data_IF_299048937153
#
_entry.id   IF_299048937153
#
_cell.length_a   1.000
_cell.length_b   1.000
_cell.length_c   1.000
_cell.angle_alpha   90.00
_cell.angle_beta   90.00
_cell.angle_gamma   90.00
#
_symmetry.space_group_name_H-M   'P 1'
#
loop_
_entity.id
_entity.type
_entity.pdbx_description
1 polymer ?
#
# COMPACT_ATOMS: atom_id res chain seq x y z
N UNK A 1 -24.79 -17.24 78.81
CA UNK A 1 -25.39 -17.89 78.26
C UNK A 1 -24.60 -17.65 76.47
N UNK A 2 -24.09 -18.46 76.23
CA UNK A 2 -23.81 -19.81 76.39
C UNK A 2 -22.74 -20.74 75.96
N UNK A 3 -22.13 -21.72 75.90
CA UNK A 3 -21.02 -22.46 75.50
C UNK A 3 -21.35 -23.36 74.19
N UNK A 4 -20.38 -23.65 73.72
CA UNK A 4 -19.68 -25.15 73.51
C UNK A 4 -17.99 -25.05 72.85
N UNK A 5 -17.90 -26.00 73.12
CA UNK A 5 -16.26 -26.27 72.33
C UNK A 5 -15.98 -27.53 70.92
N UNK A 6 -15.28 -27.43 70.09
CA UNK A 6 -14.71 -28.52 69.74
C UNK A 6 -13.95 -27.75 68.39
N UNK A 7 -12.60 -27.53 68.72
CA UNK A 7 -11.23 -27.99 68.38
C UNK A 7 -11.41 -29.06 67.08
N UNK A 8 -10.19 -29.02 66.02
CA UNK A 8 -8.58 -29.20 66.03
C UNK A 8 -8.49 -28.37 65.19
N UNK A 9 -7.14 -27.88 65.00
CA UNK A 9 -6.01 -27.95 65.73
C UNK A 9 -5.09 -27.03 65.60
N UNK A 10 -4.04 -26.80 66.19
CA UNK A 10 -3.46 -25.66 67.17
C UNK A 10 -1.99 -25.78 66.49
N UNK A 11 -1.07 -24.79 65.61
CA UNK A 11 0.25 -24.04 65.39
C UNK A 11 0.80 -23.73 66.43
N UNK A 12 2.18 -24.25 66.48
CA UNK A 12 3.30 -23.73 66.78
C UNK A 12 4.85 -24.09 67.22
N UNK A 13 5.61 -23.86 67.54
CA UNK A 13 6.96 -22.93 66.54
C UNK A 13 8.21 -23.08 66.48
N UNK A 14 8.96 -22.43 65.97
CA UNK A 14 9.96 -21.62 65.79
C UNK A 14 11.49 -22.35 65.65
N UNK A 15 12.76 -21.84 64.88
CA UNK A 15 13.73 -22.41 64.61
C UNK A 15 13.96 -22.81 62.84
N UNK A 16 14.18 -22.56 61.78
CA UNK A 16 15.72 -21.45 61.73
C UNK A 16 16.01 -21.36 60.56
N UNK A 17 16.61 -20.36 59.82
CA UNK A 17 17.71 -20.02 58.65
C UNK A 17 16.52 -19.85 57.13
N UNK A 18 16.56 -18.25 56.94
CA UNK A 18 16.77 -18.52 55.29
C UNK A 18 17.94 -18.03 54.95
N UNK A 19 18.32 -18.57 53.83
CA UNK A 19 19.27 -18.50 53.07
C UNK A 19 19.78 -17.59 52.32
N UNK A 20 21.10 -16.81 52.20
CA UNK A 20 21.46 -15.47 52.08
C UNK A 20 21.71 -16.50 50.27
N UNK A 21 21.55 -15.07 49.43
CA UNK A 21 21.96 -15.10 47.82
C UNK A 21 22.60 -13.58 47.84
N UNK A 22 23.41 -13.62 47.49
CA UNK A 22 24.45 -11.76 47.36
C UNK A 22 23.98 -11.62 46.10
N UNK A 23 23.13 -10.02 46.12
CA UNK A 23 23.01 -9.20 44.93
C UNK A 23 23.97 -8.39 45.21
N UNK A 24 25.02 -8.96 43.92
CA UNK A 24 26.04 -8.09 43.75
C UNK A 24 26.05 -6.67 42.61
N UNK A 25 26.10 -5.99 43.73
CA UNK A 25 26.31 -4.58 43.22
C UNK A 25 27.57 -4.22 42.70
N UNK A 26 27.30 -3.88 41.35
CA UNK A 26 28.68 -3.57 40.12
C UNK A 26 28.63 -2.08 40.42
N UNK A 27 29.86 -1.59 40.90
CA UNK A 27 30.51 -0.21 41.31
C UNK A 27 31.45 -0.36 40.24
N UNK A 28 30.81 0.53 39.13
CA UNK A 28 31.73 0.60 37.77
C UNK A 28 31.84 2.75 38.17
N UNK A 29 33.13 2.86 38.49
CA UNK A 29 33.48 4.30 38.71
C UNK A 29 33.87 4.60 36.83
N UNK A 30 33.17 5.41 36.33
CA UNK A 30 33.48 6.11 35.31
C UNK A 30 34.14 7.02 35.41
N UNK A 31 35.98 7.23 35.28
CA UNK A 31 36.87 7.85 35.11
C UNK A 31 36.99 8.77 33.76
N UNK A 32 36.44 9.68 34.02
CA UNK A 32 36.15 10.21 32.47
C UNK A 32 37.42 11.42 32.21
N UNK A 33 38.52 10.84 31.17
CA UNK A 33 39.78 12.04 30.89
C UNK A 33 38.99 13.34 30.54
N UNK A 34 40.24 14.28 31.13
CA UNK A 34 39.78 15.83 31.05
C UNK A 34 40.44 16.30 29.57
N UNK A 35 39.17 16.46 28.85
CA UNK A 35 39.77 16.89 27.29
C UNK A 35 40.27 18.49 27.87
N UNK A 36 41.40 19.08 26.46
CA UNK A 36 42.33 19.80 26.91
C UNK A 36 41.23 20.99 26.79
N UNK A 37 41.52 22.53 26.57
CA UNK A 37 40.35 23.42 26.44
C UNK A 37 40.43 24.03 25.21
N UNK A 38 39.81 23.89 24.35
CA UNK A 38 39.84 24.82 23.18
C UNK A 38 39.24 26.06 22.93
N UNK A 39 40.42 27.07 22.21
CA UNK A 39 39.56 28.64 22.66
C UNK A 39 38.94 28.78 21.15
N UNK A 40 37.90 29.36 21.48
CA UNK A 40 37.24 30.01 20.41
C UNK A 40 37.58 30.97 20.19
N UNK A 41 38.04 30.96 19.31
CA UNK A 41 38.38 32.87 18.47
C UNK A 41 37.03 32.44 16.76
N UNK A 42 36.15 33.78 17.73
CA UNK A 42 35.12 33.75 16.42
C UNK A 42 35.24 34.14 15.06
N UNK A 43 35.26 34.09 14.19
CA UNK A 43 35.19 34.16 12.65
C UNK A 43 34.06 35.50 12.08
N UNK A 44 34.43 36.16 11.20
CA UNK A 44 33.78 37.68 11.26
C UNK A 44 32.37 37.13 10.24
N UNK A 45 31.05 37.34 10.49
CA UNK A 45 30.53 37.16 9.49
C UNK A 45 30.59 38.34 8.02
N UNK A 46 30.28 37.73 6.88
CA UNK A 46 29.89 38.15 5.91
C UNK A 46 29.08 36.76 4.77
N UNK A 47 28.19 37.01 3.93
CA UNK A 47 27.14 36.16 3.68
C UNK A 47 27.26 35.10 2.48
N UNK A 48 26.08 34.59 1.93
CA UNK A 48 25.68 33.76 1.06
C UNK A 48 26.24 32.38 0.99
N UNK A 49 26.11 31.81 1.19
CA UNK A 49 26.00 29.93 0.83
C UNK A 49 24.91 29.74 0.51
N UNK A 50 24.93 30.29 -0.71
CA UNK A 50 23.30 28.83 -1.97
C UNK A 50 24.14 28.74 -3.03
N UNK A 51 25.21 28.85 -3.26
CA UNK A 51 25.83 28.33 -4.30
C UNK A 51 26.36 27.16 -4.76
N UNK A 52 27.05 26.88 -3.34
CA UNK A 52 27.52 25.27 -3.30
C UNK A 52 26.93 24.18 -3.62
N UNK A 53 25.68 23.48 -2.88
CA UNK A 53 24.77 23.15 -2.98
C UNK A 53 24.76 22.74 -4.32
N UNK A 54 24.60 23.88 -5.13
CA UNK A 54 24.43 23.50 -6.94
C UNK A 54 25.00 22.62 -7.41
N UNK A 55 26.56 22.81 -7.30
CA UNK A 55 27.31 22.03 -7.55
C UNK A 55 27.74 21.03 -6.84
N UNK A 56 27.06 20.19 -6.11
CA UNK A 56 27.23 18.89 -5.70
C UNK A 56 25.99 18.55 -6.32
N UNK A 57 25.08 18.59 -6.58
CA UNK A 57 23.59 17.95 -7.17
C UNK A 57 24.34 17.55 -8.55
N UNK A 58 25.24 18.69 -9.10
CA UNK A 58 25.84 17.92 -10.41
C UNK A 58 26.45 16.68 -10.98
N UNK A 59 26.81 16.45 -9.69
CA UNK A 59 28.03 15.03 -9.77
C UNK A 59 26.79 13.61 -9.55
N UNK A 60 25.99 13.87 -8.93
CA UNK A 60 24.76 12.12 -9.03
C UNK A 60 24.78 11.87 -10.41
N UNK A 61 25.30 11.80 -11.52
CA UNK A 61 24.37 11.39 -12.69
C UNK A 61 24.69 10.20 -13.11
N UNK A 62 24.28 9.61 -13.01
CA UNK A 62 23.91 7.99 -13.05
C UNK A 62 25.08 7.46 -14.26
N UNK A 63 25.82 6.57 -14.04
CA UNK A 63 26.65 5.76 -15.04
C UNK A 63 26.13 5.25 -15.84
N UNK A 64 26.17 6.15 -17.27
CA UNK A 64 25.61 5.54 -18.78
C UNK A 64 25.91 4.46 -18.89
N UNK A 65 25.07 3.49 -18.90
CA UNK A 65 25.51 1.96 -19.53
C UNK A 65 24.17 1.70 -20.14
N UNK A 66 23.46 2.51 -20.45
CA UNK A 66 22.61 1.66 -21.45
C UNK A 66 22.67 2.36 -22.61
N UNK A 67 23.54 2.97 -23.63
CA UNK A 67 23.80 3.57 -24.68
C UNK A 67 22.69 2.94 -25.64
N UNK A 68 21.66 3.36 -26.03
CA UNK A 68 20.82 2.94 -27.40
C UNK A 68 21.64 3.45 -28.56
N UNK A 69 21.94 2.13 -29.26
CA UNK A 69 22.68 2.15 -30.31
C UNK A 69 21.49 2.14 -31.54
N UNK A 70 20.80 2.96 -31.84
CA UNK A 70 19.41 2.69 -32.33
C UNK A 70 18.93 4.27 -33.29
N UNK A 71 19.70 5.38 -33.22
CA UNK A 71 19.64 6.68 -33.70
C UNK A 71 20.51 6.92 -34.29
N UNK A 72 21.09 6.40 -35.61
CA UNK A 72 22.08 6.98 -36.87
C UNK A 72 21.85 6.11 -37.89
N UNK A 73 21.25 6.38 -38.73
CA UNK A 73 21.40 5.93 -40.23
C UNK A 73 20.05 5.29 -41.07
N UNK A 74 19.22 6.82 -41.81
CA UNK A 74 18.69 6.57 -42.77
C UNK A 74 18.55 7.83 -43.64
N UNK A 75 19.60 7.86 -44.69
CA UNK A 75 19.01 9.03 -45.30
C UNK A 75 19.33 8.81 -47.11
N UNK A 76 18.70 7.69 -47.23
CA UNK A 76 19.29 7.65 -48.95
C UNK A 76 17.43 7.67 -49.55
N UNK A 77 16.47 8.79 -50.01
CA UNK A 77 15.39 7.91 -50.73
C UNK A 77 15.56 7.74 -52.30
N UNK A 78 14.98 6.41 -52.93
CA UNK A 78 14.53 6.56 -54.48
C UNK A 78 13.66 5.49 -54.29
N UNK A 79 12.46 5.86 -54.67
CA UNK A 79 11.48 5.13 -56.29
C UNK A 79 11.74 3.50 -55.94
N UNK A 80 10.55 2.58 -55.89
CA UNK A 80 9.37 3.06 -57.00
C UNK A 80 8.12 2.45 -56.64
N UNK A 81 7.03 3.15 -56.54
CA UNK A 81 5.67 2.39 -56.47
C UNK A 81 4.81 0.90 -55.88
N UNK A 82 3.85 1.02 -55.90
CA UNK A 82 2.51 0.85 -55.43
C UNK A 82 2.16 -0.18 -54.07
N UNK A 83 1.51 0.62 -53.12
CA UNK A 83 1.00 -0.07 -52.27
C UNK A 83 0.22 0.53 -51.08
N UNK A 84 0.88 2.09 -51.15
CA UNK A 84 0.19 3.16 -50.51
C UNK A 84 -1.20 3.30 -49.78
N UNK A 85 -1.92 1.96 -49.04
CA UNK A 85 -2.73 2.72 -48.46
C UNK A 85 -3.35 1.68 -47.07
N UNK A 86 -2.49 0.88 -46.96
CA UNK A 86 -1.87 0.15 -46.01
C UNK A 86 -0.88 0.24 -44.70
N UNK A 87 0.08 0.97 -45.29
CA UNK A 87 1.59 1.54 -44.64
C UNK A 87 1.25 2.65 -43.72
N UNK A 88 0.65 3.64 -43.83
CA UNK A 88 0.59 5.04 -43.52
C UNK A 88 -0.28 4.87 -42.18
N UNK A 89 -1.65 4.38 -42.08
CA UNK A 89 -2.11 3.84 -40.81
C UNK A 89 -1.73 2.87 -39.65
N UNK A 90 -0.86 1.77 -40.08
CA UNK A 90 0.22 1.17 -39.00
C UNK A 90 1.06 2.52 -38.80
N UNK A 91 2.31 3.59 -39.83
CA UNK A 91 2.73 4.04 -39.52
C UNK A 91 2.21 4.98 -38.81
N UNK A 92 1.06 5.56 -38.53
CA UNK A 92 0.30 6.23 -37.97
C UNK A 92 0.37 5.64 -36.63
N UNK A 93 -0.18 4.58 -36.17
CA UNK A 93 -0.64 4.07 -35.01
C UNK A 93 0.25 3.56 -33.71
N UNK A 94 1.62 3.25 -35.03
CA UNK A 94 2.99 3.08 -34.22
C UNK A 94 3.47 4.48 -33.51
N UNK A 95 3.42 5.53 -34.37
CA UNK A 95 3.82 6.71 -33.87
C UNK A 95 2.96 7.38 -32.91
N UNK A 96 1.85 6.90 -32.38
CA UNK A 96 -0.03 7.21 -31.64
C UNK A 96 0.81 6.26 -30.19
N UNK A 97 1.73 5.01 -30.28
CA UNK A 97 1.57 3.86 -29.73
C UNK A 97 3.07 4.41 -29.02
N UNK A 98 3.59 4.97 -29.22
CA UNK A 98 5.45 5.37 -29.13
C UNK A 98 5.02 6.59 -27.92
N UNK A 99 3.98 7.72 -28.70
CA UNK A 99 3.79 9.15 -27.91
C UNK A 99 2.57 8.54 -26.48
N UNK A 100 1.95 7.12 -26.29
CA UNK A 100 1.45 6.73 -25.46
C UNK A 100 2.74 6.28 -23.95
N UNK A 101 3.31 5.56 -24.73
CA UNK A 101 4.73 4.62 -24.11
C UNK A 101 5.63 5.97 -23.67
N UNK A 102 5.74 7.08 -23.95
CA UNK A 102 6.49 8.47 -23.27
C UNK A 102 5.62 8.73 -22.18
N UNK A 103 4.44 8.63 -22.33
CA UNK A 103 3.53 8.95 -21.55
C UNK A 103 3.45 8.41 -20.33
N UNK A 104 3.60 7.26 -20.62
CA UNK A 104 3.41 6.20 -19.47
C UNK A 104 4.88 5.98 -18.75
N UNK A 105 5.67 6.15 -19.52
CA UNK A 105 7.32 6.03 -18.88
C UNK A 105 7.40 7.31 -17.84
N UNK A 106 6.64 8.29 -18.19
CA UNK A 106 7.05 9.03 -17.13
C UNK A 106 5.81 9.16 -16.18
N UNK A 107 4.71 8.61 -16.35
CA UNK A 107 4.18 8.02 -15.24
C UNK A 107 4.44 7.64 -14.18
N UNK A 108 5.04 6.26 -14.79
CA UNK A 108 5.87 5.04 -13.85
C UNK A 108 7.03 5.51 -13.32
N UNK A 109 8.11 6.72 -13.61
CA UNK A 109 8.81 7.51 -12.93
C UNK A 109 8.31 8.30 -11.55
N UNK A 110 7.03 9.35 -11.97
CA UNK A 110 6.15 10.02 -10.94
C UNK A 110 5.71 9.16 -9.81
N UNK A 111 5.13 8.23 -10.50
CA UNK A 111 4.29 7.37 -9.18
C UNK A 111 5.21 6.64 -8.20
N UNK A 112 6.43 6.42 -8.90
CA UNK A 112 7.82 6.02 -8.22
C UNK A 112 7.88 6.70 -7.08
N UNK A 113 8.31 8.07 -7.89
CA UNK A 113 9.20 9.24 -6.90
C UNK A 113 7.99 9.43 -5.46
N UNK A 114 6.76 9.73 -5.99
CA UNK A 114 5.43 10.26 -4.67
C UNK A 114 5.07 8.92 -4.02
N UNK A 115 5.54 7.90 -4.29
CA UNK A 115 5.34 6.45 -3.60
C UNK A 115 6.44 6.60 -2.76
N UNK A 116 8.24 7.02 -3.08
CA UNK A 116 8.91 6.74 -1.66
C UNK A 116 8.92 8.32 -1.47
N UNK A 117 8.58 9.32 -1.78
CA UNK A 117 8.41 10.71 -0.83
C UNK A 117 7.33 10.30 0.55
N UNK A 118 6.31 10.01 -0.47
CA UNK A 118 4.97 9.24 0.75
C UNK A 118 5.19 8.56 1.74
N UNK A 119 6.52 7.53 1.64
CA UNK A 119 6.65 6.55 2.44
C UNK A 119 8.18 7.08 3.25
N UNK A 120 8.75 7.90 3.18
CA UNK A 120 9.77 9.20 3.59
C UNK A 120 8.36 9.50 4.72
N UNK A 121 7.76 10.73 4.32
CA UNK A 121 6.60 11.30 5.01
C UNK A 121 5.95 10.31 6.46
N UNK A 122 5.35 8.89 6.03
CA UNK A 122 5.11 8.13 6.58
C UNK A 122 5.99 7.94 8.05
N UNK A 123 7.41 7.68 7.78
CA UNK A 123 8.71 7.52 8.77
C UNK A 123 8.88 8.45 9.48
N UNK A 124 8.77 9.72 8.74
CA UNK A 124 9.19 11.11 9.89
C UNK A 124 7.88 11.93 10.02
N UNK A 125 6.90 11.91 9.73
CA UNK A 125 5.72 11.89 10.97
C UNK A 125 5.34 11.03 12.09
N UNK A 126 5.35 9.39 11.70
CA UNK A 126 5.31 8.35 12.66
C UNK A 126 6.34 8.57 13.77
N UNK A 127 7.53 9.09 13.58
CA UNK A 127 8.53 9.03 14.78
C UNK A 127 8.35 10.48 15.54
N UNK A 128 8.34 11.76 14.56
CA UNK A 128 8.16 12.88 14.91
C UNK A 128 6.58 12.81 15.93
N UNK A 129 5.04 12.64 15.79
CA UNK A 129 4.34 12.74 16.55
C UNK A 129 4.57 11.81 17.65
N UNK A 130 5.20 10.36 17.79
CA UNK A 130 5.65 9.93 19.19
C UNK A 130 6.88 10.51 19.99
N UNK A 131 7.82 11.37 19.01
CA UNK A 131 8.40 11.89 19.89
C UNK A 131 8.12 13.20 20.95
N UNK A 132 7.22 13.71 20.10
CA UNK A 132 6.11 14.76 20.85
C UNK A 132 5.38 14.44 22.08
N UNK A 133 4.65 13.76 21.28
CA UNK A 133 3.82 12.90 22.16
C UNK A 133 4.29 11.99 24.05
N UNK A 134 5.52 11.06 23.28
CA UNK A 134 6.15 10.98 24.74
C UNK A 134 7.07 11.99 25.57
N UNK A 135 7.65 12.90 24.65
CA UNK A 135 7.78 13.73 25.28
C UNK A 135 7.01 15.11 26.08
N UNK A 136 5.93 14.97 25.95
CA UNK A 136 5.03 15.46 26.44
C UNK A 136 4.64 15.07 27.78
N UNK A 137 4.32 13.61 27.46
CA UNK A 137 4.44 12.43 28.77
C UNK A 137 4.91 12.71 29.96
N UNK A 138 7.02 12.60 29.56
CA UNK A 138 7.75 13.03 30.34
C UNK A 138 7.45 14.30 31.00
N UNK A 139 7.04 15.34 30.39
CA UNK A 139 6.92 16.56 31.12
C UNK A 139 5.72 16.64 32.07
N UNK A 140 5.07 15.89 31.84
CA UNK A 140 3.33 15.83 32.77
C UNK A 140 3.51 15.11 33.72
N UNK A 141 4.69 13.77 33.41
CA UNK A 141 4.71 12.92 34.98
C UNK A 141 5.79 13.34 35.75
N UNK A 142 6.89 14.45 34.77
CA UNK A 142 7.81 15.06 36.19
C UNK A 142 7.09 16.09 36.64
N UNK A 143 5.87 16.85 36.00
CA UNK A 143 4.82 18.12 36.54
C UNK A 143 4.37 17.30 37.87
N UNK A 144 3.84 15.93 37.47
CA UNK A 144 2.65 15.47 38.54
C UNK A 144 3.80 14.84 39.69
N UNK A 145 5.25 14.72 39.89
CA UNK A 145 5.78 14.36 40.43
C UNK A 145 6.44 15.36 41.53
N UNK A 146 6.51 16.63 40.69
CA UNK A 146 7.15 17.80 41.46
C UNK A 146 6.33 18.44 42.87
N UNK A 147 7.18 17.88 44.13
CA UNK A 147 6.57 18.02 45.06
C UNK A 147 6.83 20.06 45.78
N UNK A 148 6.64 21.07 44.74
CA UNK A 148 6.83 22.66 44.85
C UNK A 148 5.78 22.95 44.23
N UNK A 149 5.27 24.19 44.61
CA UNK A 149 4.37 25.11 43.44
C UNK A 149 5.51 26.15 42.86
N UNK A 150 5.53 26.08 42.08
CA UNK A 150 6.07 27.59 41.08
C UNK A 150 6.73 27.80 39.72
N UNK A 151 6.57 28.84 39.23
CA UNK A 151 6.49 28.70 37.49
C UNK A 151 7.33 27.88 36.87
N UNK A 152 8.16 26.97 37.15
CA UNK A 152 8.89 25.99 36.79
C UNK A 152 8.13 24.72 36.38
N UNK A 153 6.76 24.40 37.18
CA UNK A 153 6.00 23.69 37.31
C UNK A 153 4.64 24.08 36.20
N UNK A 154 4.22 25.35 36.38
CA UNK A 154 3.48 25.56 35.56
C UNK A 154 4.02 25.82 34.01
N UNK A 155 5.55 26.01 33.70
CA UNK A 155 5.62 25.74 32.38
C UNK A 155 6.25 23.96 32.17
N UNK A 156 6.18 23.57 32.80
CA UNK A 156 6.30 21.70 32.26
C UNK A 156 4.66 21.66 31.81
N UNK A 157 3.77 21.95 32.96
CA UNK A 157 2.28 21.74 32.02
C UNK A 157 1.63 22.25 30.96
N UNK A 158 2.10 23.73 30.73
CA UNK A 158 1.74 24.36 29.63
C UNK A 158 2.86 23.95 28.51
N UNK A 159 3.88 23.22 28.10
CA UNK A 159 4.58 22.99 27.08
C UNK A 159 3.99 21.31 27.12
N UNK A 160 4.11 20.63 28.23
CA UNK A 160 3.30 19.51 27.76
C UNK A 160 1.56 19.52 26.99
N UNK A 161 0.88 20.39 27.60
CA UNK A 161 -0.44 20.33 26.42
C UNK A 161 -0.32 21.13 24.98
N UNK A 162 0.65 21.96 25.20
CA UNK A 162 1.39 22.22 24.08
C UNK A 162 1.68 21.41 23.00
N UNK A 163 2.74 20.56 23.18
CA UNK A 163 3.50 19.17 22.97
C UNK A 163 2.02 18.16 22.52
N UNK A 164 1.31 17.78 23.27
CA UNK A 164 0.21 17.04 23.27
C UNK A 164 -0.92 17.69 22.01
N UNK A 165 -0.85 19.36 21.94
CA UNK A 165 -1.97 19.61 21.09
C UNK A 165 -1.13 19.85 19.83
N UNK A 166 0.02 19.92 19.46
CA UNK A 166 0.73 19.93 18.50
C UNK A 166 0.56 18.27 17.84
N UNK A 167 0.98 17.35 18.27
CA UNK A 167 0.72 15.94 18.15
C UNK A 167 -0.64 15.92 17.05
N UNK A 168 -1.78 16.27 18.11
CA UNK A 168 -3.47 16.05 17.76
C UNK A 168 -3.31 16.66 16.49
N UNK A 169 -3.12 17.75 16.17
CA UNK A 169 -2.92 18.49 14.84
C UNK A 169 -2.53 17.64 14.27
N UNK A 170 -0.77 17.35 14.08
CA UNK A 170 -0.71 16.20 13.09
C UNK A 170 -0.79 15.13 13.23
N UNK A 171 -1.71 14.53 14.11
CA UNK A 171 -2.40 13.15 13.85
C UNK A 171 -3.46 13.39 12.78
N UNK A 172 -4.42 14.72 12.72
CA UNK A 172 -5.63 14.82 12.40
C UNK A 172 -5.21 15.00 11.03
N UNK A 173 -3.73 15.36 10.55
CA UNK A 173 -2.91 15.70 8.94
C UNK A 173 -2.80 14.55 8.80
N UNK A 174 -2.33 13.50 9.22
CA UNK A 174 -1.47 12.86 8.72
C UNK A 174 -2.72 11.33 8.32
N UNK A 175 -3.73 11.37 9.43
CA UNK A 175 -4.85 10.65 9.32
C UNK A 175 -5.87 11.41 8.37
N UNK A 176 -5.79 12.58 7.91
CA UNK A 176 -6.42 12.33 6.56
C UNK A 176 -5.35 12.43 5.08
N UNK A 177 -3.83 12.25 5.39
CA UNK A 177 -3.31 11.75 4.16
C UNK A 177 -2.68 10.20 4.40
N UNK A 178 -2.75 9.81 5.24
CA UNK A 178 -3.07 8.54 5.25
C UNK A 178 -1.16 8.14 4.48
N UNK A 179 0.23 8.53 4.79
CA UNK A 179 1.34 8.27 3.93
C UNK A 179 1.71 7.04 3.59
N UNK A 180 1.66 5.75 4.70
CA UNK A 180 1.54 4.82 4.59
C UNK A 180 0.52 4.50 3.42
N UNK A 181 -0.50 4.60 3.29
CA UNK A 181 -1.80 4.03 2.53
C UNK A 181 -1.85 4.26 0.92
N UNK A 182 -0.79 5.98 1.10
CA UNK A 182 -0.69 6.42 -0.46
C UNK A 182 0.17 6.15 -0.64
N UNK A 183 1.19 5.52 0.03
CA UNK A 183 2.80 4.95 -0.63
C UNK A 183 2.47 3.93 -1.51
N UNK A 184 1.30 3.04 -1.13
CA UNK A 184 1.34 1.87 -1.29
C UNK A 184 0.19 1.77 -2.87
N UNK A 185 -0.89 3.05 -2.83
CA UNK A 185 -1.76 3.31 -4.14
C UNK A 185 -0.42 3.67 -5.29
N UNK A 186 0.31 4.40 -5.03
CA UNK A 186 1.14 4.82 -6.08
C UNK A 186 2.06 4.04 -6.24
N UNK A 187 2.64 3.09 -5.38
CA UNK A 187 3.28 1.53 -5.71
C UNK A 187 2.43 0.78 -6.59
N UNK A 188 1.23 0.79 -6.60
CA UNK A 188 0.57 -0.11 -7.24
C UNK A 188 0.10 0.48 -8.60
N UNK A 189 0.16 2.09 -8.49
CA UNK A 189 0.34 2.37 -10.04
C UNK A 189 1.10 2.46 -10.90
N UNK A 190 2.52 2.46 -9.98
CA UNK A 190 3.78 2.38 -10.71
C UNK A 190 3.79 0.81 -11.78
N UNK A 191 3.22 -0.35 -10.84
CA UNK A 191 3.26 -1.55 -10.87
C UNK A 191 2.58 -1.52 -12.26
N UNK A 192 1.10 -1.12 -12.26
CA UNK A 192 0.35 -1.17 -13.37
C UNK A 192 0.44 -0.55 -14.68
N UNK A 193 1.13 0.95 -14.13
CA UNK A 193 1.74 1.52 -15.73
C UNK A 193 3.08 0.26 -16.39
N UNK A 194 3.77 0.05 -15.40
CA UNK A 194 4.40 -0.91 -15.59
C UNK A 194 4.20 -2.49 -17.00
N UNK A 195 3.40 -2.86 -16.60
CA UNK A 195 2.40 -4.07 -16.96
C UNK A 195 1.79 -3.73 -18.66
N UNK A 196 1.45 -2.35 -18.39
CA UNK A 196 1.24 -1.22 -19.84
C UNK A 196 2.08 -0.76 -20.69
N UNK A 197 2.97 -0.52 -20.34
CA UNK A 197 4.50 -0.34 -21.24
C UNK A 197 4.96 -1.59 -21.54
N UNK A 198 5.18 -2.77 -21.08
CA UNK A 198 5.12 -3.76 -21.01
C UNK A 198 4.34 -4.37 -22.17
N UNK A 199 2.98 -4.52 -22.72
CA UNK A 199 2.09 -4.54 -23.16
C UNK A 199 2.15 -3.62 -24.47
N UNK A 200 2.18 -2.88 -24.38
CA UNK A 200 2.51 -1.32 -25.70
C UNK A 200 3.45 -1.68 -26.52
N UNK A 201 4.84 -2.08 -25.88
CA UNK A 201 6.11 -2.36 -26.42
C UNK A 201 5.99 -3.91 -27.01
N UNK A 202 5.11 -4.85 -26.94
CA UNK A 202 4.90 -6.12 -27.43
C UNK A 202 3.81 -5.64 -28.54
N UNK A 203 2.97 -4.87 -28.33
CA UNK A 203 2.25 -4.58 -29.41
C UNK A 203 2.68 -4.35 -30.59
N UNK A 204 4.28 -3.33 -30.50
CA UNK A 204 4.84 -2.32 -31.08
C UNK A 204 6.11 -3.56 -31.99
N UNK A 205 6.09 -4.40 -31.20
CA UNK A 205 7.44 -5.38 -31.61
C UNK A 205 6.81 -6.49 -32.11
N UNK A 206 5.74 -6.87 -32.36
CA UNK A 206 4.60 -7.71 -32.91
C UNK A 206 4.21 -7.31 -34.54
N UNK A 207 4.15 -5.96 -34.84
CA UNK A 207 4.61 -5.11 -35.98
C UNK A 207 3.20 -5.42 -36.77
N UNK A 208 1.99 -5.02 -35.99
CA UNK A 208 1.19 -4.37 -37.11
C UNK A 208 -0.12 -3.77 -35.93
N UNK A 209 0.46 -2.79 -35.29
CA UNK A 209 -0.30 -2.07 -34.51
C UNK A 209 -2.23 -1.14 -34.70
N UNK A 210 -3.16 -1.72 -34.25
CA UNK A 210 -4.31 -0.89 -35.26
C UNK A 210 -4.61 0.20 -34.55
N UNK A 211 -5.71 1.00 -35.30
CA UNK A 211 -6.42 2.20 -34.30
C UNK A 211 -6.72 1.72 -33.13
N UNK A 212 -7.53 0.22 -32.76
CA UNK A 212 -7.81 -0.23 -31.78
C UNK A 212 -6.82 -0.47 -30.55
N UNK A 213 -5.69 -0.43 -30.87
CA UNK A 213 -4.74 -0.78 -29.82
C UNK A 213 -4.40 0.57 -29.57
N UNK A 214 -3.92 1.49 -30.69
CA UNK A 214 -3.89 3.19 -29.74
C UNK A 214 -5.22 3.40 -28.59
N UNK A 215 -6.49 3.29 -29.03
CA UNK A 215 -7.29 3.58 -28.33
C UNK A 215 -7.74 2.42 -27.33
N UNK A 216 -7.34 0.83 -27.26
CA UNK A 216 -7.01 0.35 -25.73
C UNK A 216 -5.92 0.66 -24.97
N UNK A 217 -4.45 1.15 -25.43
CA UNK A 217 -3.84 1.86 -24.79
C UNK A 217 -4.00 2.86 -24.39
N UNK A 218 -4.71 3.63 -24.87
CA UNK A 218 -5.01 5.65 -24.64
C UNK A 218 -6.50 5.28 -22.89
N UNK A 219 -7.39 4.51 -23.33
CA UNK A 219 -8.21 4.09 -22.37
C UNK A 219 -7.97 3.27 -21.07
N UNK A 220 -7.04 2.56 -21.15
CA UNK A 220 -6.42 2.06 -19.93
C UNK A 220 -5.60 3.19 -19.44
N UNK A 221 -4.81 3.84 -19.65
CA UNK A 221 -4.09 5.42 -19.06
C UNK A 221 -4.87 6.34 -18.53
N UNK A 222 -6.05 6.10 -19.17
CA UNK A 222 -7.05 6.98 -18.71
C UNK A 222 -7.71 6.03 -17.15
N UNK A 223 -7.91 4.92 -17.41
CA UNK A 223 -8.40 4.02 -16.41
C UNK A 223 -7.53 4.32 -15.02
N UNK A 224 -6.05 4.06 -15.58
CA UNK A 224 -5.29 3.83 -14.32
C UNK A 224 -4.91 5.45 -13.52
N UNK A 225 -5.20 6.13 -14.61
CA UNK A 225 -5.02 8.01 -13.86
C UNK A 225 -6.35 8.08 -13.09
N UNK A 226 -7.47 7.61 -13.47
CA UNK A 226 -8.82 7.77 -12.84
C UNK A 226 -8.71 6.73 -11.24
N UNK A 227 -7.93 5.49 -11.66
CA UNK A 227 -8.14 4.50 -10.04
C UNK A 227 -6.45 5.23 -9.32
N UNK A 228 -5.70 5.62 -9.76
CA UNK A 228 -4.38 5.82 -8.67
C UNK A 228 -4.32 7.58 -9.18
N UNK A 229 -5.00 8.27 -8.77
CA UNK A 229 -4.60 10.12 -9.31
C UNK A 229 -3.31 10.12 -8.23
N UNK A 230 -3.33 11.59 -9.11
CA UNK A 230 -1.93 11.74 -8.36
C UNK A 230 -1.66 12.96 -7.31
N UNK A 231 -2.17 12.67 -5.91
CA UNK A 231 -2.57 13.91 -4.99
C UNK A 231 -1.55 14.25 -4.87
N UNK A 232 -1.17 15.33 -5.25
CA UNK A 232 0.40 16.37 -5.35
C UNK A 232 -0.47 16.81 -3.70
N UNK A 233 -1.62 17.84 -3.27
CA UNK A 233 -2.12 17.63 -1.58
C UNK A 233 -3.72 18.10 -2.34
N UNK A 234 -4.33 17.37 -1.64
CA UNK A 234 -6.11 17.60 -1.33
C UNK A 234 -6.67 18.36 -2.81
N UNK A 235 -7.39 17.25 -3.76
CA UNK A 235 -8.20 17.76 -4.08
C UNK A 235 -8.93 16.66 -5.48
N UNK A 236 -8.47 15.47 -5.28
CA UNK A 236 -8.77 14.15 -6.09
C UNK A 236 -7.80 13.07 -5.85
N UNK A 237 -8.51 13.01 -4.46
CA UNK A 237 -7.74 11.59 -3.40
C UNK A 237 -8.41 10.82 -3.00
N UNK A 238 -8.30 9.34 -3.32
CA UNK A 238 -9.36 8.10 -3.00
C UNK A 238 -10.21 8.35 -1.48
N UNK A 239 -11.09 7.97 -1.30
CA UNK A 239 -11.77 7.82 -0.21
C UNK A 239 -11.00 6.94 1.10
N UNK A 240 -10.06 7.69 2.13
CA UNK A 240 -9.64 7.02 3.01
C UNK A 240 -10.15 5.94 3.94
N UNK A 241 -11.63 6.61 4.06
CA UNK A 241 -12.40 5.59 5.40
C UNK A 241 -13.69 5.21 4.86
N UNK A 242 -13.96 5.07 3.50
CA UNK A 242 -15.05 4.41 2.89
C UNK A 242 -16.27 4.24 4.24
N UNK A 243 -17.39 4.10 3.68
CA UNK A 243 -18.17 3.79 4.56
C UNK A 243 -18.25 2.01 4.14
N UNK A 244 -17.90 1.44 3.15
CA UNK A 244 -17.94 0.18 2.39
C UNK A 244 -16.88 -0.56 1.98
N UNK A 245 -15.78 -1.60 2.42
CA UNK A 245 -14.93 -1.93 1.46
C UNK A 245 -15.40 -1.96 -0.25
N UNK A 246 -14.59 -1.66 -0.61
CA UNK A 246 -14.76 -1.88 -2.80
C UNK A 246 -13.32 -2.07 -2.96
N UNK A 247 -13.71 -2.88 -4.41
CA UNK A 247 -12.36 -3.13 -4.60
C UNK A 247 -11.62 -2.06 -5.32
N UNK A 248 -10.46 -2.29 -6.16
CA UNK A 248 -9.74 -1.24 -6.59
C UNK A 248 -10.25 -1.73 -8.08
N UNK A 249 -10.87 -0.66 -8.89
CA UNK A 249 -11.33 -0.68 -10.15
C UNK A 249 -10.30 0.23 -11.31
N UNK A 250 -9.14 -0.51 -12.26
CA UNK A 250 -8.36 0.43 -12.65
C UNK A 250 -8.44 -0.07 -14.23
N UNK A 251 -9.32 -1.04 -14.73
CA UNK A 251 -9.28 -0.85 -16.12
C UNK A 251 -10.50 -0.01 -16.77
N UNK A 252 -10.49 0.01 -18.20
CA UNK A 252 -11.69 0.71 -18.70
C UNK A 252 -13.11 -0.16 -18.57
N UNK A 253 -14.04 0.17 -18.82
CA UNK A 253 -15.52 -0.63 -18.53
C UNK A 253 -15.17 -1.05 -20.08
N UNK A 254 -15.67 -2.19 -20.14
CA UNK A 254 -16.10 -3.32 -21.09
C UNK A 254 -17.18 -2.59 -21.64
N UNK A 255 -16.59 -1.86 -22.71
CA UNK A 255 -18.25 -1.45 -24.06
C UNK A 255 -18.65 -3.45 -24.49
N UNK A 256 -19.79 -3.50 -23.90
CA UNK A 256 -20.02 -4.56 -24.59
C UNK A 256 -20.74 -4.10 -26.13
N UNK A 257 -20.09 -4.11 -27.09
CA UNK A 257 -20.51 -3.87 -28.40
C UNK A 257 -21.42 -4.77 -28.90
N UNK A 258 -22.79 -4.67 -28.50
CA UNK A 258 -23.66 -5.48 -29.26
C UNK A 258 -23.73 -4.92 -31.03
N UNK A 259 -22.69 -5.02 -31.47
CA UNK A 259 -22.74 -5.02 -32.73
C UNK A 259 -23.03 -6.28 -33.65
N UNK A 260 -24.08 -6.67 -33.90
CA UNK A 260 -25.13 -7.41 -34.71
C UNK A 260 -23.53 -8.54 -35.56
N UNK A 261 -22.76 -9.27 -35.19
CA UNK A 261 -21.94 -10.35 -35.71
C UNK A 261 -22.56 -11.41 -36.24
N UNK A 262 -22.61 -11.65 -37.84
CA UNK A 262 -23.27 -12.77 -38.21
C UNK A 262 -22.29 -13.67 -38.34
N UNK A 263 -22.91 -15.38 -37.50
CA UNK A 263 -22.37 -16.00 -37.43
C UNK A 263 -21.82 -17.01 -38.61
N UNK A 264 -20.32 -16.96 -38.59
CA UNK A 264 -19.27 -17.42 -39.13
C UNK A 264 -18.88 -18.90 -38.70
N UNK A 265 -19.49 -19.86 -38.18
CA UNK A 265 -18.67 -21.09 -37.84
C UNK A 265 -17.89 -21.58 -39.04
N UNK A 266 -16.85 -21.73 -38.74
CA UNK A 266 -15.46 -22.70 -39.34
C UNK A 266 -14.24 -22.14 -38.86
N UNK A 267 -13.98 -21.86 -37.68
CA UNK A 267 -12.54 -21.73 -37.29
C UNK A 267 -12.21 -22.42 -35.81
N UNK A 268 -11.76 -23.44 -35.67
CA UNK A 268 -11.10 -24.24 -34.28
C UNK A 268 -10.21 -23.03 -33.77
N UNK A 269 -10.71 -22.61 -32.63
CA UNK A 269 -10.00 -21.52 -32.44
C UNK A 269 -9.49 -21.89 -30.61
N UNK A 270 -9.35 -23.07 -30.58
CA UNK A 270 -9.14 -23.92 -29.27
C UNK A 270 -10.08 -23.62 -28.12
N UNK A 271 -11.22 -23.66 -28.01
CA UNK A 271 -12.09 -23.42 -27.07
C UNK A 271 -13.14 -24.55 -27.66
N UNK A 272 -13.11 -25.00 -26.42
CA UNK A 272 -14.26 -26.39 -26.45
C UNK A 272 -15.04 -26.00 -25.03
N UNK A 273 -16.14 -26.85 -25.31
CA UNK A 273 -17.24 -27.22 -23.93
C UNK A 273 -16.69 -27.43 -22.92
N UNK A 274 -15.66 -28.49 -22.89
CA UNK A 274 -15.24 -28.20 -21.44
C UNK A 274 -14.01 -27.50 -21.52
N UNK A 275 -13.44 -26.63 -21.69
CA UNK A 275 -12.81 -25.49 -21.49
C UNK A 275 -13.71 -24.19 -20.98
N UNK A 276 -15.18 -24.19 -22.10
CA UNK A 276 -15.87 -22.93 -21.29
C UNK A 276 -16.49 -23.41 -20.12
N UNK A 277 -16.90 -24.65 -19.48
CA UNK A 277 -16.81 -25.80 -17.98
C UNK A 277 -15.81 -25.22 -17.09
N UNK A 278 -14.89 -25.77 -17.59
CA UNK A 278 -13.72 -25.70 -16.51
C UNK A 278 -13.83 -23.84 -16.22
N UNK A 279 -13.66 -23.10 -17.07
CA UNK A 279 -13.26 -21.53 -16.59
C UNK A 279 -14.28 -20.52 -15.73
N UNK A 280 -15.68 -21.54 -15.95
CA UNK A 280 -16.95 -21.35 -15.39
C UNK A 280 -16.76 -21.55 -13.46
N UNK A 281 -16.28 -23.18 -13.85
CA UNK A 281 -15.90 -23.47 -12.30
C UNK A 281 -14.85 -22.84 -11.64
N UNK A 282 -13.43 -22.42 -12.58
CA UNK A 282 -12.63 -21.82 -11.88
C UNK A 282 -13.02 -20.08 -11.00
N UNK A 283 -14.30 -19.98 -12.24
CA UNK A 283 -14.81 -18.42 -11.83
C UNK A 283 -15.42 -18.83 -10.22
N UNK A 284 -15.96 -19.59 -10.09
CA UNK A 284 -17.20 -19.53 -9.27
C UNK A 284 -16.20 -20.47 -7.60
N UNK A 285 -14.77 -21.00 -8.11
CA UNK A 285 -14.07 -20.96 -6.88
C UNK A 285 -13.74 -19.44 -6.68
N UNK A 286 -13.05 -18.34 -7.77
CA UNK A 286 -12.77 -17.15 -7.73
C UNK A 286 -13.44 -16.41 -6.49
N UNK A 287 -14.61 -16.42 -6.89
CA UNK A 287 -16.01 -15.52 -6.07
C UNK A 287 -16.04 -16.36 -5.19
N UNK A 288 -16.42 -17.67 -4.19
CA UNK A 288 -17.01 -17.54 -3.09
C UNK A 288 -15.15 -18.08 -2.26
N UNK A 289 -13.76 -18.33 -2.96
CA UNK A 289 -13.02 -18.31 -1.92
C UNK A 289 -11.98 -17.10 -1.85
N UNK A 290 -11.71 -16.49 -2.47
CA UNK A 290 -10.81 -15.91 -3.22
C UNK A 290 -11.57 -13.90 -2.78
N UNK A 291 -12.20 -14.00 -3.75
CA UNK A 291 -13.39 -12.40 -3.77
C UNK A 291 -13.84 -12.36 -2.46
N UNK A 292 -14.89 -13.50 -1.85
CA UNK A 292 -15.18 -13.37 -0.34
C UNK A 292 -14.05 -13.11 0.92
N UNK A 293 -12.98 -13.42 1.01
CA UNK A 293 -11.77 -13.39 1.82
C UNK A 293 -11.41 -12.31 1.85
N UNK A 294 -11.03 -11.94 0.30
CA UNK A 294 -10.42 -10.39 0.83
C UNK A 294 -11.24 -9.32 0.80
N UNK A 295 -12.19 -9.12 0.08
CA UNK A 295 -13.55 -8.36 1.37
C UNK A 295 -13.65 -8.27 2.59
N UNK A 296 -13.77 -9.55 3.28
CA UNK A 296 -13.77 -9.65 4.67
C UNK A 296 -12.58 -9.42 5.54
N UNK A 297 -11.49 -9.37 4.91
CA UNK A 297 -10.28 -9.12 5.47
C UNK A 297 -10.17 -7.27 5.14
N UNK A 298 -10.49 -6.96 3.73
CA UNK A 298 -10.80 -5.78 3.56
C UNK A 298 -11.56 -5.04 4.54
N UNK A 299 -12.24 -5.47 4.58
CA UNK A 299 -13.27 -4.80 5.94
C UNK A 299 -13.17 -4.30 7.24
N UNK A 300 -12.50 -5.86 7.41
CA UNK A 300 -11.56 -6.02 8.91
C UNK A 300 -10.41 -4.54 8.88
N UNK A 301 -9.69 -4.51 8.00
CA UNK A 301 -8.39 -3.86 7.87
C UNK A 301 -9.28 -2.40 7.69
N UNK A 302 -10.07 -1.74 7.36
CA UNK A 302 -11.05 -1.34 7.18
C UNK A 302 -11.35 -0.19 8.65
N UNK A 303 -11.77 -1.57 9.40
CA UNK A 303 -12.46 -0.55 10.80
C UNK A 303 -11.38 -0.86 11.41
N UNK A 304 -10.05 -1.38 11.40
CA UNK A 304 -8.99 -1.33 12.49
C UNK A 304 -8.14 -0.13 12.10
N UNK A 305 -8.58 0.32 11.09
CA UNK A 305 -7.75 1.52 10.60
C UNK A 305 -8.44 2.74 10.71
N UNK A 306 -9.68 2.70 10.27
CA UNK A 306 -10.52 3.96 10.93
C UNK A 306 -10.55 3.78 12.58
N UNK A 307 -10.88 2.99 13.32
CA UNK A 307 -10.31 2.87 15.08
C UNK A 307 -9.56 3.10 15.34
N UNK A 308 -7.93 3.25 14.71
CA UNK A 308 -6.69 3.81 15.12
C UNK A 308 -6.73 5.13 14.75
N UNK A 309 -7.06 5.73 13.72
CA UNK A 309 -7.01 6.67 13.05
C UNK A 309 -8.40 7.71 13.87
N UNK A 310 -9.14 7.38 14.73
CA UNK A 310 -10.19 8.10 15.74
C UNK A 310 -9.37 8.34 17.20
N UNK A 311 -9.07 7.17 17.60
CA UNK A 311 -8.29 7.10 18.83
C UNK A 311 -7.11 7.73 18.97
N UNK A 312 -6.02 7.95 18.49
CA UNK A 312 -5.06 8.59 18.38
C UNK A 312 -5.28 9.73 18.67
N UNK A 313 -5.80 10.74 17.89
CA UNK A 313 -5.89 12.03 18.01
C UNK A 313 -6.94 12.34 19.18
N UNK A 314 -7.55 11.56 19.66
CA UNK A 314 -8.35 11.70 20.62
C UNK A 314 -7.38 11.70 22.36
N UNK A 315 -6.91 10.90 22.35
CA UNK A 315 -6.32 10.46 23.20
C UNK A 315 -5.08 11.51 23.56
N UNK A 316 -4.51 11.62 22.63
CA UNK A 316 -3.67 13.07 22.41
C UNK A 316 -3.83 14.30 23.04
N UNK A 317 -5.66 14.67 22.28
CA UNK A 317 -6.80 15.76 22.98
C UNK A 317 -6.87 15.07 24.56
N UNK A 318 -7.12 14.22 25.33
CA UNK A 318 -7.53 13.87 26.64
C UNK A 318 -6.01 14.05 27.27
N UNK A 319 -5.19 13.60 26.56
CA UNK A 319 -3.69 13.99 27.35
C UNK A 319 -2.88 15.52 27.39
N UNK A 320 -3.58 16.31 26.45
CA UNK A 320 -3.33 17.87 26.57
C UNK A 320 -4.51 18.64 27.57
N UNK A 321 -5.26 18.01 27.56
CA UNK A 321 -6.34 18.82 28.77
C UNK A 321 -6.39 18.34 29.93
N UNK A 322 -5.61 16.93 30.09
CA UNK A 322 -5.11 16.17 31.12
C UNK A 322 -4.13 17.36 32.18
N UNK A 323 -3.13 17.70 31.14
CA UNK A 323 -2.08 18.91 31.55
C UNK A 323 -2.48 19.80 32.06
N UNK A 324 -3.78 20.09 32.00
CA UNK A 324 -4.02 21.61 32.43
C UNK A 324 -5.09 20.91 33.70
N UNK A 325 -6.25 20.42 33.49
CA UNK A 325 -7.03 19.81 34.91
C UNK A 325 -6.41 19.12 35.32
N UNK A 326 -5.37 17.79 35.48
CA UNK A 326 -5.13 16.54 36.11
C UNK A 326 -3.85 17.45 37.17
N UNK A 327 -3.92 16.87 38.73
CA UNK A 327 -3.21 17.63 39.38
C UNK A 327 -1.74 16.61 39.14
N UNK A 328 -2.32 15.58 39.25
CA UNK A 328 -1.39 14.65 39.79
C UNK A 328 -0.40 14.00 38.35
N UNK A 329 -0.92 14.22 37.35
CA UNK A 329 -0.02 14.20 35.90
C UNK A 329 -0.35 12.94 35.19
N UNK A 330 -1.03 11.79 36.17
CA UNK A 330 -1.30 10.37 35.84
C UNK A 330 -2.03 10.42 34.01
N UNK A 331 -2.98 10.86 34.37
CA UNK A 331 -4.64 11.00 32.98
C UNK A 331 -3.36 11.57 31.53
N UNK A 332 -2.89 12.14 31.89
CA UNK A 332 -1.63 12.61 30.74
C UNK A 332 -0.66 11.63 30.23
N UNK A 333 -0.33 11.52 31.18
CA UNK A 333 1.00 10.05 30.60
C UNK A 333 0.14 9.07 30.44
N UNK A 334 -0.70 8.34 31.02
CA UNK A 334 -1.41 7.79 30.05
C UNK A 334 -1.63 7.85 29.09
N UNK A 335 -2.88 8.41 28.64
CA UNK A 335 -3.70 8.88 27.37
C UNK A 335 -2.58 9.01 26.52
N UNK A 336 -0.87 9.95 26.57
CA UNK A 336 0.02 10.45 25.95
C UNK A 336 0.94 8.92 25.48
N UNK A 337 1.25 7.98 26.45
CA UNK A 337 1.68 6.70 26.17
C UNK A 337 0.86 5.64 25.57
N UNK A 338 -0.46 5.47 25.49
CA UNK A 338 -1.76 5.19 25.07
C UNK A 338 -1.46 5.33 23.33
N UNK A 339 -1.43 6.79 22.98
CA UNK A 339 -1.87 7.37 21.93
C UNK A 339 -0.34 6.78 20.95
N UNK A 340 0.59 7.13 21.62
CA UNK A 340 1.84 6.67 21.13
C UNK A 340 1.80 5.16 20.67
N UNK A 341 1.42 4.60 21.21
CA UNK A 341 1.34 2.65 21.05
C UNK A 341 0.45 3.18 19.63
N UNK A 342 -0.83 3.74 19.96
CA UNK A 342 -2.03 3.66 18.84
C UNK A 342 -1.52 4.26 17.60
N UNK A 343 -0.67 4.99 17.43
CA UNK A 343 0.18 6.12 16.01
C UNK A 343 0.89 4.71 15.90
N UNK A 344 1.84 4.50 16.41
CA UNK A 344 2.44 3.25 15.99
C UNK A 344 2.49 1.83 15.62
N UNK A 345 1.30 1.31 15.84
CA UNK A 345 0.31 0.39 15.28
C UNK A 345 -0.34 0.54 13.84
N UNK A 346 -0.48 2.29 13.91
CA UNK A 346 -1.45 2.74 12.65
C UNK A 346 -0.07 2.61 11.63
N UNK A 347 0.56 3.91 11.87
CA UNK A 347 1.58 4.16 10.69
C UNK A 347 2.75 3.73 11.04
N UNK A 348 2.93 2.43 12.28
CA UNK A 348 4.55 2.04 12.09
C UNK A 348 3.99 0.15 11.68
N UNK A 349 2.65 0.10 12.09
CA UNK A 349 2.12 -1.35 11.49
C UNK A 349 1.58 -1.22 10.16
N UNK A 350 1.94 0.01 9.82
CA UNK A 350 1.32 0.24 7.86
C UNK A 350 -0.17 -0.24 7.79
N UNK A 351 -1.38 -0.13 8.75
CA UNK A 351 -2.31 -0.49 8.45
C UNK A 351 -3.21 -0.09 7.16
N UNK A 352 -3.20 0.57 6.97
CA UNK A 352 -3.21 1.74 5.47
C UNK A 352 -3.10 0.45 4.18
N UNK A 353 -1.98 0.61 4.18
CA UNK A 353 -1.39 -0.52 3.13
C UNK A 353 -1.66 -1.60 3.31
N UNK A 354 -1.94 -2.42 4.40
CA UNK A 354 -2.49 -3.00 4.30
C UNK A 354 -4.17 -3.73 3.81
N UNK A 355 -4.84 -2.33 4.32
CA UNK A 355 -6.31 -2.48 3.52
C UNK A 355 -5.92 -1.83 1.85
N UNK A 356 -4.78 -1.25 1.68
CA UNK A 356 -5.09 -1.21 -0.32
C UNK A 356 -4.10 -2.30 -0.74
N UNK A 357 -3.46 -2.91 0.02
CA UNK A 357 -2.92 -4.73 -0.01
C UNK A 357 -4.43 -5.18 -0.84
N UNK A 358 -5.35 -5.49 0.08
CA UNK A 358 -6.91 -6.41 -0.10
C UNK A 358 -7.33 -5.49 -1.02
N UNK A 359 -7.30 -4.04 -1.35
CA UNK A 359 -8.45 -3.63 -2.42
C UNK A 359 -7.63 -3.88 -3.75
N UNK A 360 -6.56 -3.78 -3.68
CA UNK A 360 -5.84 -4.40 -4.84
C UNK A 360 -5.87 -5.68 -5.34
N UNK A 361 -5.85 -6.32 -4.29
CA UNK A 361 -6.32 -8.23 -4.14
C UNK A 361 -7.49 -8.57 -5.05
N UNK A 362 -8.55 -7.70 -4.37
CA UNK A 362 -9.98 -7.74 -4.55
C UNK A 362 -10.10 -7.79 -5.64
N UNK A 363 -9.73 -5.97 -6.38
CA UNK A 363 -9.48 -5.58 -7.83
C UNK A 363 -8.71 -5.98 -8.88
N UNK A 364 -8.23 -7.04 -8.58
CA UNK A 364 -7.54 -8.20 -9.32
C UNK A 364 -8.35 -9.53 -9.60
N UNK A 365 -8.95 -9.91 -8.47
CA UNK A 365 -10.16 -11.00 -8.96
C UNK A 365 -10.88 -10.80 -9.39
N UNK A 366 -11.92 -9.43 -9.50
CA UNK A 366 -12.75 -8.84 -10.11
C UNK A 366 -12.45 -8.35 -11.60
N UNK A 367 -11.49 -8.32 -11.96
CA UNK A 367 -10.79 -8.23 -13.21
C UNK A 367 -10.33 -9.63 -14.21
N UNK A 368 -10.14 -10.71 -13.15
CA UNK A 368 -10.14 -11.78 -13.76
C UNK A 368 -11.53 -12.51 -13.89
N UNK A 369 -12.55 -11.84 -13.50
CA UNK A 369 -14.04 -12.59 -13.21
C UNK A 369 -14.64 -11.78 -14.11
N UNK A 370 -14.29 -10.25 -14.51
CA UNK A 370 -15.08 -9.14 -15.86
C UNK A 370 -14.39 -10.24 -17.18
N UNK A 371 -12.90 -10.94 -16.82
CA UNK A 371 -12.23 -10.78 -17.96
C UNK A 371 -12.86 -12.18 -18.57
N UNK A 372 -12.95 -13.38 -18.02
CA UNK A 372 -13.20 -14.24 -18.05
C UNK A 372 -14.69 -14.72 -18.37
N UNK A 373 -15.72 -13.81 -18.03
CA UNK A 373 -17.57 -13.72 -18.13
C UNK A 373 -17.71 -13.33 -19.65
N UNK A 374 -16.71 -11.93 -19.70
CA UNK A 374 -16.91 -11.29 -21.22
C UNK A 374 -16.33 -12.46 -22.65
N UNK A 375 -15.62 -13.61 -22.05
CA UNK A 375 -14.77 -14.02 -23.23
C UNK A 375 -15.44 -15.05 -23.24
N UNK A 376 -16.39 -15.54 -22.59
CA UNK A 376 -17.27 -16.98 -22.54
C UNK A 376 -18.59 -16.32 -23.13
N UNK A 377 -18.96 -14.92 -22.65
CA UNK A 377 -20.46 -14.29 -23.57
C UNK A 377 -20.23 -13.91 -25.08
N UNK A 378 -18.90 -13.52 -24.88
CA UNK A 378 -18.85 -12.99 -26.60
C UNK A 378 -19.09 -14.34 -27.42
N UNK A 379 -19.65 -14.32 -28.58
CA UNK A 379 -20.40 -15.39 -29.29
C UNK A 379 -19.64 -15.52 -30.34
N UNK A 380 -18.89 -14.60 -31.16
CA UNK A 380 -17.69 -14.29 -32.07
C UNK A 380 -16.67 -14.90 -31.67
N UNK A 381 -16.44 -15.93 -32.03
CA UNK A 381 -15.23 -17.19 -32.06
C UNK A 381 -13.88 -16.37 -32.63
N UNK A 382 -14.32 -15.50 -33.68
CA UNK A 382 -12.96 -14.44 -34.35
C UNK A 382 -12.41 -13.41 -33.32
N UNK A 383 -13.73 -12.86 -32.30
CA UNK A 383 -13.49 -11.98 -31.67
C UNK A 383 -12.55 -12.69 -30.30
N UNK A 384 -12.51 -13.86 -29.46
CA UNK A 384 -11.94 -14.27 -28.52
C UNK A 384 -10.41 -14.71 -28.53
N UNK A 385 -9.73 -14.05 -27.35
CA UNK A 385 -8.50 -14.95 -27.65
C UNK A 385 -8.49 -16.26 -27.63
N UNK A 386 -7.41 -16.97 -28.40
CA UNK A 386 -7.63 -18.17 -28.43
C UNK A 386 -7.46 -18.99 -27.01
N UNK A 387 -8.43 -20.28 -26.97
CA UNK A 387 -8.73 -21.15 -25.46
C UNK A 387 -7.35 -21.72 -24.69
N UNK A 388 -6.39 -22.24 -25.62
CA UNK A 388 -5.53 -22.90 -25.28
C UNK A 388 -4.45 -21.60 -24.48
N UNK A 389 -4.52 -20.52 -25.12
CA UNK A 389 -3.64 -19.33 -24.84
C UNK A 389 -4.31 -18.68 -23.52
N UNK A 390 -5.66 -18.52 -23.30
CA UNK A 390 -6.84 -17.82 -22.55
C UNK A 390 -6.21 -18.73 -21.54
N UNK A 391 -6.73 -20.35 -21.47
CA UNK A 391 -6.27 -21.15 -20.43
C UNK A 391 -5.11 -21.28 -19.87
N UNK A 392 -3.87 -21.02 -20.61
CA UNK A 392 -2.32 -20.79 -20.24
C UNK A 392 -2.46 -19.32 -19.72
N UNK A 393 -3.15 -18.38 -19.64
CA UNK A 393 -3.01 -16.65 -19.49
C UNK A 393 -3.71 -16.77 -18.15
N UNK A 394 -4.80 -17.46 -17.54
CA UNK A 394 -5.56 -17.60 -16.40
C UNK A 394 -4.74 -18.25 -15.70
N UNK A 395 -4.58 -19.82 -15.30
CA UNK A 395 -3.61 -20.42 -14.95
C UNK A 395 -2.17 -19.72 -14.46
N UNK A 396 -1.23 -19.03 -15.23
CA UNK A 396 -0.50 -18.08 -14.95
C UNK A 396 -0.72 -16.77 -14.00
N UNK A 397 -1.59 -16.49 -14.00
CA UNK A 397 -2.63 -15.10 -13.29
C UNK A 397 -2.96 -15.78 -12.19
N UNK A 398 -3.33 -17.19 -11.70
CA UNK A 398 -3.94 -17.95 -10.79
C UNK A 398 -1.97 -18.61 -10.11
N UNK A 399 -1.25 -18.68 -10.36
CA UNK A 399 0.06 -18.87 -10.11
C UNK A 399 -0.38 -21.51 -10.14
N UNK A 400 -1.21 -21.06 -10.98
CA UNK A 400 -0.62 -22.81 -11.35
C UNK A 400 -0.35 -23.19 -12.73
N UNK A 401 -0.37 -24.52 -12.92
CA UNK A 401 0.07 -25.31 -14.49
C UNK A 401 -1.69 -25.36 -15.09
N UNK A 402 -1.63 -25.39 -16.42
CA UNK A 402 -2.60 -25.47 -16.95
C UNK A 402 -3.34 -26.53 -16.42
N UNK A 403 -2.52 -27.65 -16.31
CA UNK A 403 -2.95 -28.81 -15.34
C UNK A 403 -4.02 -28.92 -14.02
N UNK A 404 -3.34 -27.98 -13.35
CA UNK A 404 -3.65 -27.77 -11.98
C UNK A 404 -5.18 -26.71 -11.83
N UNK A 405 -5.22 -25.88 -12.73
CA UNK A 405 -6.10 -25.38 -13.19
C UNK A 405 -7.74 -26.09 -13.69
N UNK A 406 -7.42 -27.10 -14.36
CA UNK A 406 -8.44 -28.36 -14.94
C UNK A 406 -8.84 -28.92 -13.71
N UNK A 407 -7.56 -29.56 -12.41
CA UNK A 407 -7.71 -30.32 -11.46
C UNK A 407 -8.65 -29.50 -11.02
N UNK A 408 -8.66 -28.14 -10.18
CA UNK A 408 -9.27 -27.14 -9.63
C UNK A 408 -10.88 -27.39 -10.05
N UNK A 409 -10.83 -27.07 -11.52
CA UNK A 409 -12.48 -27.02 -11.80
C UNK A 409 -13.07 -28.72 -12.18
N UNK A 410 -12.57 -29.26 -12.53
CA UNK A 410 -12.80 -30.84 -12.00
C UNK A 410 -13.42 -30.80 -10.59
N UNK A 411 -12.37 -30.97 -9.58
CA UNK A 411 -12.82 -31.09 -7.67
C UNK A 411 -13.67 -29.94 -7.81
N UNK A 412 -14.35 -28.54 -8.04
CA UNK A 412 -15.01 -27.56 -8.25
C UNK A 412 -16.11 -28.28 -8.15
N UNK A 413 -16.38 -28.92 -9.20
CA UNK A 413 -17.82 -29.24 -10.42
C UNK A 413 -17.80 -30.76 -9.14
N UNK A 414 -16.94 -31.75 -8.79
CA UNK A 414 -17.64 -32.92 -8.21
C UNK A 414 -17.84 -32.35 -6.52
N UNK A 415 -17.23 -31.45 -5.75
CA UNK A 415 -17.85 -31.06 -4.75
C UNK A 415 -18.92 -30.42 -4.84
N UNK A 416 -19.44 -29.23 -5.74
CA UNK A 416 -20.61 -29.07 -6.21
C UNK A 416 -21.98 -30.27 -6.59
N UNK A 417 -21.23 -31.28 -7.10
CA UNK A 417 -22.59 -32.50 -6.96
C UNK A 417 -22.82 -32.91 -5.90
N UNK A 418 -21.32 -33.07 -4.98
CA UNK A 418 -21.62 -33.73 -3.38
C UNK A 418 -22.89 -32.63 -2.43
N UNK A 419 -22.75 -31.38 -3.08
CA UNK A 419 -23.29 -30.29 -1.80
C UNK A 419 -22.02 -30.09 -0.76
N UNK A 420 -21.06 -29.90 -1.28
CA UNK A 420 -19.90 -29.59 -0.66
C UNK A 420 -19.20 -28.54 -0.68
N UNK A 421 -18.59 -27.27 -0.20
CA UNK A 421 -17.63 -26.30 0.01
C UNK A 421 -15.98 -26.74 -0.53
N UNK A 422 -15.83 -26.31 -1.69
CA UNK A 422 -14.41 -26.64 -2.06
C UNK A 422 -13.33 -26.07 -0.90
N UNK A 423 -12.89 -26.65 -0.32
CA UNK A 423 -11.87 -25.65 0.50
C UNK A 423 -10.50 -24.80 0.13
N UNK A 424 -9.79 -25.29 -1.35
CA UNK A 424 -9.22 -24.33 -1.63
C UNK A 424 -9.36 -23.50 -2.56
N UNK A 425 -8.50 -22.67 -2.27
CA UNK A 425 -8.62 -21.27 -3.10
C UNK A 425 -8.24 -21.64 -4.31
N UNK A 426 -8.57 -19.95 -5.54
CA UNK A 426 -8.26 -20.53 -6.98
C UNK A 426 -6.41 -19.57 -7.28
N UNK A 427 -6.38 -18.86 -6.70
CA UNK A 427 -5.28 -18.78 -6.47
C UNK A 427 -3.90 -19.44 -5.59
N UNK A 428 -2.94 -19.09 -6.20
CA UNK A 428 -1.57 -19.56 -5.79
C UNK A 428 -0.58 -18.57 -5.39
N UNK A 429 -0.85 -17.67 -6.02
CA UNK A 429 0.11 -16.03 -5.48
C UNK A 429 -0.09 -15.59 -4.02
N UNK A 430 -0.94 -15.64 -3.59
CA UNK A 430 -1.12 -14.79 -2.38
C UNK A 430 -1.84 -15.95 -1.00
#
# INVERSE_FOLDING_TARGET
>A
MSSLRLSILNNCPLHSSPSSSSFKRINSSINLPKLPPVSSSVPKVLPSSTRTMVEELGKFRVTDNYKSSFVEKNHTNKILHDGDLYNTTNSEAIIQLYAILEAVVDRIEMHTNVGEQRNNWNTLLLNSINMLTLTASTMAGVAGTATGEGAPLLALKLSSALLFSAATGMLLATNKIQPSQLAEEQRNAARLFKQLQAQIQTTIAVGNPSESDVRGAMERVLALDKAYPMPLLGGAMLEKFPEKFEAARWWPESRLNNENAQTKVKSDNGWSMELEEEMREVIEVVKRKDMEDYERLGNIALKINKGLAISAPLLTGIAALGCVFSGDGLVPVVAGALASVVNALEHGGQVGMVFEMYRNCGGFFQLLEETIESTIEEKDLEKRENGELFELKMALQLGRSVSQLRELASKSAAYRIEGREIDEFASKLF
#
